data_IF_799345805851
#
_entry.id   IF_799345805851
#
_cell.length_a   1.000
_cell.length_b   1.000
_cell.length_c   1.000
_cell.angle_alpha   90.00
_cell.angle_beta   90.00
_cell.angle_gamma   90.00
#
_symmetry.space_group_name_H-M   'P 1'
#
loop_
_entity.id
_entity.type
_entity.pdbx_description
1 polymer ?
#
# COMPACT_ATOMS: atom_id res chain seq x y z
N UNK A 1 -2.97 2.44 -7.81
CA UNK A 1 -2.67 3.21 -6.24
C UNK A 1 -3.86 3.64 -5.84
N UNK A 2 -4.06 3.77 -3.87
CA UNK A 2 -5.32 4.33 -3.68
C UNK A 2 -5.24 5.49 -3.34
N UNK A 3 -5.87 6.07 -2.95
CA UNK A 3 -6.02 7.75 -2.76
C UNK A 3 -6.29 7.71 -1.11
N UNK A 4 -4.87 8.39 -0.59
CA UNK A 4 -4.84 8.07 0.91
C UNK A 4 -5.97 8.28 2.03
N UNK A 5 -6.60 10.29 1.71
CA UNK A 5 -7.44 10.49 2.35
C UNK A 5 -8.67 9.51 2.06
N UNK A 6 -8.83 8.83 1.05
CA UNK A 6 -10.54 7.86 0.77
C UNK A 6 -10.30 6.62 1.96
N UNK A 7 -9.60 5.83 2.00
CA UNK A 7 -9.52 5.15 3.10
C UNK A 7 -8.82 5.62 4.81
N UNK A 8 -9.67 4.84 5.60
CA UNK A 8 -9.65 5.04 7.25
C UNK A 8 -7.93 5.27 7.59
N UNK A 9 -7.55 4.08 7.10
CA UNK A 9 -6.57 3.40 7.97
C UNK A 9 -4.96 4.03 7.02
N UNK A 10 -5.44 3.89 6.03
CA UNK A 10 -4.58 5.40 5.16
C UNK A 10 -4.31 6.93 5.82
N UNK A 11 -5.72 7.13 6.20
CA UNK A 11 -5.58 8.36 6.91
C UNK A 11 -4.76 8.62 8.10
N UNK A 12 -5.42 7.28 8.72
CA UNK A 12 -5.21 7.12 10.13
C UNK A 12 -3.59 7.21 10.27
N UNK A 13 -2.42 6.38 9.09
CA UNK A 13 -0.72 6.58 9.19
C UNK A 13 -0.80 7.73 9.10
N UNK A 14 -1.52 8.55 7.95
CA UNK A 14 -0.80 9.75 7.65
C UNK A 14 -0.95 10.71 9.05
N UNK A 15 -2.09 10.42 9.91
CA UNK A 15 -2.31 11.13 11.15
C UNK A 15 -1.22 10.50 12.19
N UNK A 16 -0.47 9.67 11.93
CA UNK A 16 0.85 9.36 12.72
C UNK A 16 2.03 9.52 12.10
N UNK A 17 2.15 10.39 11.03
CA UNK A 17 3.32 10.51 10.54
C UNK A 17 3.59 9.79 9.20
N UNK A 18 3.47 9.08 9.03
CA UNK A 18 3.86 8.30 8.01
C UNK A 18 3.30 9.19 6.44
N UNK A 19 4.27 9.35 5.69
CA UNK A 19 4.34 10.04 4.85
C UNK A 19 3.54 9.29 3.79
N UNK A 20 2.75 9.44 2.80
CA UNK A 20 1.87 8.85 1.92
C UNK A 20 1.52 9.66 0.49
N UNK A 21 1.97 8.72 -0.65
CA UNK A 21 2.39 9.68 -1.90
C UNK A 21 0.56 9.57 -2.44
N UNK A 22 0.23 10.91 -2.60
CA UNK A 22 -1.10 10.96 -3.59
C UNK A 22 -0.56 11.01 -4.25
N UNK A 23 -1.78 9.93 -5.50
CA UNK A 23 -1.58 9.43 -7.16
C UNK A 23 -2.43 11.28 -8.03
N UNK A 24 -1.65 11.23 -8.45
CA UNK A 24 -1.44 12.67 -9.46
C UNK A 24 -3.10 12.74 -10.21
N UNK A 25 -3.71 13.71 -10.71
CA UNK A 25 -5.15 13.51 -11.57
C UNK A 25 -6.36 13.01 -10.92
N UNK A 26 -7.24 13.27 -11.04
CA UNK A 26 -9.00 13.44 -10.90
C UNK A 26 -9.67 12.53 -11.31
N UNK A 27 -9.26 11.21 -11.86
CA UNK A 27 -9.93 10.34 -12.45
C UNK A 27 -9.61 8.59 -11.38
N UNK A 28 -11.20 8.58 -10.74
CA UNK A 28 -11.23 7.42 -10.01
C UNK A 28 -11.47 8.11 -8.24
N UNK A 29 -12.71 8.09 -7.43
CA UNK A 29 -12.40 8.46 -5.95
C UNK A 29 -11.87 7.95 -5.22
N UNK A 30 -11.51 6.49 -5.20
CA UNK A 30 -11.05 6.11 -3.84
C UNK A 30 -9.35 5.35 -4.33
N UNK A 31 -9.53 5.10 -5.84
CA UNK A 31 -8.47 4.07 -6.70
C UNK A 31 -7.53 5.52 -7.53
N UNK A 32 -6.60 5.42 -7.68
CA UNK A 32 -5.75 5.86 -9.09
C UNK A 32 -5.46 4.71 -10.19
N UNK A 33 -5.70 4.87 -11.82
CA UNK A 33 -4.71 4.02 -12.19
C UNK A 33 -3.39 4.61 -12.52
N UNK A 34 -2.59 3.35 -12.74
CA UNK A 34 -0.62 3.95 -12.67
C UNK A 34 -0.67 2.97 -13.65
N UNK A 35 0.48 2.88 -14.49
CA UNK A 35 1.32 2.06 -14.73
C UNK A 35 2.64 1.66 -14.25
N UNK A 36 3.44 0.56 -14.21
CA UNK A 36 4.48 0.22 -13.88
C UNK A 36 5.76 1.03 -13.86
N UNK A 37 5.85 1.52 -14.75
CA UNK A 37 7.22 2.78 -14.67
C UNK A 37 6.76 3.37 -14.04
N UNK A 38 5.92 4.17 -13.79
CA UNK A 38 5.47 4.98 -12.68
C UNK A 38 5.74 4.66 -11.31
N UNK A 39 4.76 3.54 -11.15
CA UNK A 39 5.19 3.15 -9.49
C UNK A 39 6.17 2.66 -9.31
N UNK A 40 6.90 2.53 -10.27
CA UNK A 40 8.44 2.15 -10.04
C UNK A 40 9.39 3.41 -10.06
N UNK A 41 9.23 4.50 -10.30
CA UNK A 41 9.28 5.63 -9.64
C UNK A 41 9.42 6.84 -8.54
N UNK A 42 8.90 6.03 -8.33
CA UNK A 42 7.39 6.59 -6.98
C UNK A 42 9.25 6.25 -5.70
N UNK A 43 9.67 5.85 -5.83
CA UNK A 43 10.92 5.51 -4.70
C UNK A 43 10.54 5.42 -3.21
N UNK A 44 9.39 4.41 -3.22
CA UNK A 44 8.86 4.19 -1.55
C UNK A 44 9.50 3.04 -0.82
N UNK A 45 9.65 3.84 0.66
CA UNK A 45 10.26 2.56 1.43
C UNK A 45 9.37 1.64 2.12
N UNK A 46 8.26 1.96 1.72
CA UNK A 46 7.09 0.87 2.30
C UNK A 46 6.08 0.76 0.83
N UNK A 47 5.66 -0.76 1.12
CA UNK A 47 4.69 -0.68 -0.16
C UNK A 47 3.20 -1.54 0.38
N UNK A 48 2.30 -0.91 0.56
CA UNK A 48 0.90 -1.76 1.03
C UNK A 48 0.06 -2.46 -0.15
N UNK A 49 0.59 -3.74 -0.19
CA UNK A 49 -0.31 -4.61 -1.26
C UNK A 49 -1.76 -4.62 -0.95
N UNK A 50 -3.08 -4.85 -2.14
CA UNK A 50 -4.07 -4.58 -1.49
C UNK A 50 -4.45 -6.87 -1.47
N UNK A 51 -4.79 -7.12 -0.06
CA UNK A 51 -4.76 -8.47 0.45
C UNK A 51 -6.17 -8.74 0.10
N UNK A 52 -6.98 -8.01 -0.34
CA UNK A 52 -8.42 -8.77 -1.20
C UNK A 52 -8.32 -9.64 -2.05
N UNK A 53 -9.52 -10.73 -2.30
CA UNK A 53 -8.79 -11.93 -2.99
C UNK A 53 -9.33 -11.24 -4.23
N UNK A 54 -9.89 -10.33 -4.84
CA UNK A 54 -9.94 -10.02 -6.13
C UNK A 54 -8.77 -8.90 -6.69
N UNK A 55 -7.98 -8.91 -5.94
CA UNK A 55 -6.40 -8.59 -5.96
C UNK A 55 -5.52 -9.19 -6.51
N UNK A 56 -4.60 -8.99 -7.86
CA UNK A 56 -3.57 -9.83 -7.56
C UNK A 56 -2.25 -9.96 -6.66
N UNK A 57 -2.18 -10.99 -5.88
CA UNK A 57 -1.34 -11.40 -4.50
C UNK A 57 -0.02 -11.11 -4.32
N UNK A 58 1.03 -10.55 -3.99
CA UNK A 58 2.48 -10.32 -3.90
C UNK A 58 3.29 -11.36 -4.98
N UNK A 59 2.76 -12.98 -4.06
CA UNK A 59 3.33 -14.24 -4.62
C UNK A 59 3.08 -14.41 -6.62
N UNK A 60 2.29 -13.89 -6.80
CA UNK A 60 1.61 -13.73 -7.87
C UNK A 60 2.59 -12.94 -9.01
N UNK A 61 2.96 -12.07 -7.98
CA UNK A 61 3.86 -10.86 -9.21
C UNK A 61 5.51 -11.15 -8.74
N UNK A 62 6.11 -12.33 -7.92
CA UNK A 62 7.62 -12.81 -7.57
C UNK A 62 7.56 -12.99 -9.18
N UNK A 63 7.72 -13.29 -9.84
CA UNK A 63 8.32 -13.20 -11.33
C UNK A 63 7.98 -11.93 -12.29
N UNK A 64 7.51 -10.94 -11.86
CA UNK A 64 7.29 -9.68 -12.58
C UNK A 64 8.30 -8.70 -12.22
N UNK A 65 9.11 -8.31 -13.86
CA UNK A 65 10.77 -7.51 -13.17
C UNK A 65 10.35 -6.35 -12.52
N UNK A 66 9.15 -5.94 -13.32
CA UNK A 66 8.62 -4.16 -12.28
C UNK A 66 8.27 -5.04 -10.82
N UNK A 67 7.36 -5.47 -10.39
CA UNK A 67 7.32 -5.80 -8.68
C UNK A 67 8.77 -5.99 -8.15
N UNK A 68 9.49 -6.90 -9.11
CA UNK A 68 11.16 -6.43 -8.25
C UNK A 68 11.52 -5.48 -8.02
N UNK A 69 12.16 -4.35 -9.25
CA UNK A 69 12.37 -3.15 -9.35
C UNK A 69 11.50 -2.29 -7.96
N UNK A 70 10.27 -2.72 -7.91
CA UNK A 70 9.29 -1.88 -7.41
C UNK A 70 9.66 -1.83 -5.59
N UNK A 71 9.78 -3.62 -5.66
CA UNK A 71 10.03 -3.65 -4.22
C UNK A 71 11.66 -4.07 -3.65
N UNK A 72 12.60 -3.47 -4.29
CA UNK A 72 13.66 -4.00 -4.57
C UNK A 72 14.84 -3.48 -3.26
N UNK A 73 14.00 -2.45 -2.28
CA UNK A 73 14.72 -1.82 -1.15
C UNK A 73 13.40 -1.37 -0.33
N UNK A 74 12.42 -1.99 -0.69
CA UNK A 74 10.98 -1.68 0.11
C UNK A 74 10.30 -2.50 1.39
N UNK A 75 10.34 -2.39 2.34
CA UNK A 75 8.87 -3.36 2.84
C UNK A 75 8.12 -3.13 2.28
N UNK A 76 7.52 -4.68 2.39
CA UNK A 76 5.99 -4.93 1.69
C UNK A 76 5.15 -5.61 2.92
N UNK A 77 3.83 -4.86 2.88
CA UNK A 77 3.05 -5.15 4.19
C UNK A 77 1.66 -5.59 3.67
N UNK A 78 1.00 -6.85 4.01
CA UNK A 78 -0.13 -6.93 3.14
C UNK A 78 -1.45 -5.79 3.97
N UNK A 79 -2.43 -5.38 3.15
CA UNK A 79 -3.46 -3.73 3.24
C UNK A 79 -4.57 -4.48 2.90
N UNK A 80 -5.56 -4.68 4.00
CA UNK A 80 -6.98 -5.12 3.51
C UNK A 80 -7.75 -3.37 3.25
N UNK A 81 -7.96 -3.10 3.00
CA UNK A 81 -9.04 -2.04 2.65
C UNK A 81 -10.24 -1.90 3.59
N UNK A 82 -11.15 -3.14 3.72
CA UNK A 82 -12.10 -3.67 3.84
C UNK A 82 -11.34 -4.50 5.27
N UNK A 83 -10.69 -4.21 6.02
CA UNK A 83 -10.35 -4.29 7.83
C UNK A 83 -11.62 -4.59 8.72
N UNK A 84 -11.78 -5.75 9.10
CA UNK A 84 -12.86 -5.63 9.73
C UNK A 84 -13.19 -4.72 11.37
N UNK A 85 -14.11 -3.91 11.75
CA UNK A 85 -14.28 -3.16 12.49
C UNK A 85 -13.69 -4.09 13.78
N UNK A 86 -12.66 -4.15 14.14
CA UNK A 86 -12.44 -4.82 15.35
C UNK A 86 -10.84 -4.32 15.86
N UNK A 87 -10.27 -3.85 17.08
CA UNK A 87 -9.69 -3.54 17.56
C UNK A 87 -8.44 -3.99 17.23
N UNK A 88 -8.32 -5.05 17.31
CA UNK A 88 -7.33 -6.30 17.38
C UNK A 88 -6.93 -6.60 15.77
N UNK A 89 -7.85 -6.29 14.81
CA UNK A 89 -7.80 -6.49 12.83
C UNK A 89 -6.99 -5.33 13.03
N UNK A 90 -7.10 -3.61 13.34
CA UNK A 90 -6.35 -2.92 13.20
C UNK A 90 -5.13 -2.92 13.86
N UNK A 91 -4.60 -3.09 15.17
CA UNK A 91 -3.60 -2.82 15.58
C UNK A 91 -2.67 -3.91 14.74
N UNK A 92 -2.80 -5.51 14.24
CA UNK A 92 -2.18 -5.98 14.06
C UNK A 92 -2.07 -5.68 12.58
N UNK A 93 -2.71 -4.73 11.70
CA UNK A 93 -2.27 -4.14 10.90
C UNK A 93 -1.19 -2.96 11.08
N UNK A 94 -1.37 -2.40 11.58
CA UNK A 94 -0.29 -1.40 11.84
C UNK A 94 0.87 -2.01 12.60
N UNK A 95 1.15 -3.20 13.43
CA UNK A 95 2.22 -3.99 13.59
C UNK A 95 2.82 -4.25 12.09
N UNK A 96 2.47 -4.83 11.71
CA UNK A 96 2.58 -5.22 10.68
C UNK A 96 3.39 -3.78 9.59
N UNK A 97 2.62 -3.33 9.55
CA UNK A 97 3.23 -1.66 8.94
C UNK A 97 4.50 -1.46 9.62
N UNK A 98 4.81 -1.11 11.16
CA UNK A 98 5.61 -0.85 11.82
C UNK A 98 6.80 -2.02 11.34
N UNK A 99 6.36 -3.13 11.54
CA UNK A 99 7.87 -4.10 11.04
C UNK A 99 8.34 -4.23 9.96
N UNK A 100 7.46 -3.68 8.92
CA UNK A 100 7.92 -3.48 6.94
C UNK A 100 9.00 -1.89 7.18
N UNK A 101 7.74 -1.19 8.23
CA UNK A 101 9.20 0.52 8.25
C UNK A 101 10.25 0.59 8.54
N UNK A 102 10.91 -0.28 9.32
CA UNK A 102 12.10 -0.41 9.59
C UNK A 102 13.30 -0.67 9.11
N UNK A 103 13.16 -1.10 7.60
CA UNK A 103 14.28 -1.40 6.38
C UNK A 103 14.76 -0.39 6.26
#
# INVERSE_FOLDING_TARGET
MARPQTWRELRHLAALGVQLIDPAGDTGANWASMNREQAASLDADLILADSRANAIQPRELETSPAWRTLTAGAGVAAWNPEIPCSPAAHASFFRAVAVQATG
#
